data_IF_901035613718
#
_entry.id   IF_901035613718
#
_cell.length_a   1.000
_cell.length_b   1.000
_cell.length_c   1.000
_cell.angle_alpha   90.00
_cell.angle_beta   90.00
_cell.angle_gamma   90.00
#
_symmetry.space_group_name_H-M   'P 1'
#
loop_
_entity.id
_entity.type
_entity.pdbx_description
1 polymer ?
#
# COMPACT_ATOMS: atom_id res chain seq x y z
N UNK A 1 29.50 45.86 -0.99
CA UNK A 1 28.37 45.32 -1.77
C UNK A 1 29.27 43.98 -2.30
N UNK A 2 29.06 42.51 -1.57
CA UNK A 2 29.79 41.38 -2.42
C UNK A 2 29.16 40.14 -1.50
N UNK A 3 27.95 39.92 -1.16
CA UNK A 3 27.46 38.61 -1.05
C UNK A 3 26.55 37.78 -1.52
N UNK A 4 26.57 37.84 -2.56
CA UNK A 4 26.10 37.34 -3.60
C UNK A 4 26.53 36.27 -4.18
N UNK A 5 27.47 36.05 -4.28
CA UNK A 5 28.40 34.87 -5.34
C UNK A 5 28.28 33.61 -4.59
N UNK A 6 28.54 33.64 -3.17
CA UNK A 6 28.25 32.37 -2.55
C UNK A 6 27.26 30.89 -2.50
N UNK A 7 26.00 31.57 -2.43
CA UNK A 7 24.89 30.90 -2.35
C UNK A 7 24.44 30.32 -4.14
N UNK A 8 24.74 30.93 -5.24
CA UNK A 8 24.55 30.68 -6.67
C UNK A 8 25.37 29.16 -7.11
N UNK A 9 26.51 29.68 -6.35
CA UNK A 9 27.58 28.23 -6.41
C UNK A 9 27.32 27.30 -5.41
N UNK A 10 27.00 27.21 -4.34
CA UNK A 10 26.04 26.47 -4.10
C UNK A 10 24.83 25.69 -4.50
N UNK A 11 24.07 26.07 -4.76
CA UNK A 11 22.73 25.43 -5.36
C UNK A 11 23.63 24.89 -6.71
N UNK A 12 24.42 25.12 -7.69
CA UNK A 12 24.87 25.08 -8.98
C UNK A 12 25.78 23.32 -8.58
N UNK A 13 26.26 23.36 -7.10
CA UNK A 13 27.43 22.11 -7.02
C UNK A 13 25.79 21.18 -7.06
N UNK A 14 25.01 21.57 -5.89
CA UNK A 14 24.17 20.35 -5.00
C UNK A 14 23.13 20.06 -6.35
N UNK A 15 22.75 20.65 -7.53
CA UNK A 15 22.18 20.64 -8.67
C UNK A 15 23.06 19.33 -9.69
N UNK A 16 24.20 19.91 -9.55
CA UNK A 16 25.29 18.79 -10.43
C UNK A 16 25.48 17.44 -9.41
N UNK A 17 25.25 17.46 -8.45
CA UNK A 17 25.24 16.11 -7.53
C UNK A 17 24.36 15.48 -8.17
N UNK A 18 22.86 15.66 -8.10
CA UNK A 18 21.89 15.25 -7.98
C UNK A 18 21.79 14.87 -8.94
N UNK A 19 22.24 15.55 -10.11
CA UNK A 19 21.95 14.90 -11.63
C UNK A 19 22.89 14.07 -11.76
N UNK A 20 24.21 13.99 -11.38
CA UNK A 20 24.87 12.87 -11.64
C UNK A 20 24.47 11.54 -11.03
N UNK A 21 23.77 11.52 -10.12
CA UNK A 21 23.12 10.57 -9.20
C UNK A 21 21.94 9.95 -9.78
N UNK A 22 21.27 10.86 -10.59
CA UNK A 22 20.25 10.40 -11.65
C UNK A 22 20.58 9.82 -12.48
N UNK A 23 21.56 10.54 -13.52
CA UNK A 23 22.26 9.47 -14.75
C UNK A 23 22.72 8.11 -13.99
N UNK A 24 23.56 7.80 -13.10
CA UNK A 24 24.14 7.26 -12.69
C UNK A 24 23.01 5.77 -11.98
N UNK A 25 21.98 6.20 -11.70
CA UNK A 25 20.72 5.22 -11.38
C UNK A 25 20.24 4.95 -12.75
N UNK A 26 19.93 5.91 -13.60
CA UNK A 26 19.49 5.28 -15.19
C UNK A 26 20.57 4.56 -15.84
N UNK A 27 21.32 4.50 -15.84
CA UNK A 27 22.57 3.59 -16.24
C UNK A 27 22.52 2.22 -15.49
N UNK A 28 22.45 2.00 -13.73
CA UNK A 28 22.40 0.85 -13.41
C UNK A 28 20.91 0.16 -13.81
N UNK A 29 20.18 0.38 -14.34
CA UNK A 29 18.64 0.44 -14.54
C UNK A 29 18.58 -0.22 -15.93
N UNK A 30 19.01 0.68 -16.89
CA UNK A 30 20.04 -0.14 -18.12
C UNK A 30 20.55 -1.54 -18.35
N UNK A 31 21.46 -1.45 -16.90
CA UNK A 31 22.37 -2.52 -16.91
C UNK A 31 21.43 -3.78 -16.04
N UNK A 32 20.68 -3.38 -15.20
CA UNK A 32 19.86 -4.44 -14.27
C UNK A 32 18.28 -4.61 -14.30
N UNK A 33 17.83 -5.40 -15.35
CA UNK A 33 16.05 -5.74 -15.54
C UNK A 33 15.83 -5.59 -13.66
N UNK A 34 14.50 -4.86 -13.34
CA UNK A 34 13.99 -5.29 -12.05
C UNK A 34 12.95 -6.49 -11.86
N UNK A 35 12.37 -6.94 -11.15
CA UNK A 35 11.79 -7.92 -10.79
C UNK A 35 10.67 -7.93 -11.59
N UNK A 36 9.90 -7.10 -11.72
CA UNK A 36 8.44 -6.41 -12.12
C UNK A 36 9.20 -6.59 -13.94
N UNK A 37 8.49 -7.24 -14.83
CA UNK A 37 8.68 -7.36 -16.13
C UNK A 37 8.25 -6.18 -16.76
N UNK A 38 9.17 -5.28 -17.73
CA UNK A 38 8.50 -3.86 -18.40
C UNK A 38 7.27 -4.40 -19.26
N UNK A 39 7.00 -5.34 -19.42
CA UNK A 39 5.63 -5.92 -20.11
C UNK A 39 4.17 -5.22 -18.83
N UNK A 40 4.33 -6.02 -17.76
CA UNK A 40 3.45 -5.53 -16.80
C UNK A 40 3.87 -4.25 -16.17
N UNK A 41 4.64 -3.48 -16.14
CA UNK A 41 4.57 -2.01 -15.66
C UNK A 41 4.06 -1.46 -16.59
N UNK A 42 4.36 -1.71 -18.00
CA UNK A 42 3.82 -1.13 -19.35
C UNK A 42 2.11 -1.33 -19.24
N UNK A 43 1.59 -2.37 -18.97
CA UNK A 43 0.37 -2.76 -18.60
C UNK A 43 -0.05 -1.48 -17.90
N UNK A 44 0.57 -1.90 -16.81
CA UNK A 44 -0.44 -1.01 -15.39
C UNK A 44 -0.56 0.72 -15.81
N UNK A 45 1.16 1.17 -16.75
CA UNK A 45 1.12 2.44 -16.81
C UNK A 45 0.36 2.85 -17.85
N UNK A 46 -0.38 2.01 -18.98
CA UNK A 46 -1.41 2.17 -19.76
C UNK A 46 -2.53 2.38 -18.61
N UNK A 47 -3.19 1.48 -18.37
CA UNK A 47 -4.78 1.52 -17.59
C UNK A 47 -4.64 2.96 -16.85
N UNK A 48 -3.43 3.19 -16.18
CA UNK A 48 -3.25 4.72 -15.61
C UNK A 48 -3.15 5.88 -16.33
N UNK A 49 -3.74 5.45 -17.71
CA UNK A 49 -3.61 7.22 -18.75
C UNK A 49 -2.51 7.26 -19.08
N UNK A 50 -1.34 6.70 -18.52
CA UNK A 50 0.30 6.97 -19.02
C UNK A 50 1.01 6.21 -20.19
N UNK A 51 1.29 6.84 -21.00
CA UNK A 51 2.00 6.65 -22.33
C UNK A 51 3.21 6.71 -22.24
N UNK A 52 4.30 5.73 -22.08
CA UNK A 52 5.78 5.99 -21.47
C UNK A 52 6.57 4.90 -22.48
N UNK A 53 5.69 4.80 -23.91
CA UNK A 53 5.80 3.57 -24.80
C UNK A 53 7.78 4.16 -25.29
N UNK A 54 8.13 4.93 -25.13
CA UNK A 54 9.66 4.78 -25.56
C UNK A 54 10.27 5.19 -24.72
N UNK A 55 9.90 5.26 -23.09
CA UNK A 55 11.01 5.51 -22.16
C UNK A 55 11.06 4.20 -21.59
N UNK A 56 12.26 3.49 -21.58
CA UNK A 56 12.18 2.00 -20.72
C UNK A 56 12.71 2.38 -19.39
N UNK A 57 13.73 3.31 -19.23
CA UNK A 57 14.23 3.80 -18.06
C UNK A 57 13.23 4.76 -17.41
N UNK A 58 12.15 5.33 -17.69
CA UNK A 58 11.50 5.80 -16.65
C UNK A 58 10.91 4.62 -16.63
N UNK A 59 10.14 3.46 -17.43
CA UNK A 59 9.31 2.36 -17.08
C UNK A 59 10.23 1.30 -15.83
N UNK A 60 11.63 1.47 -16.24
CA UNK A 60 12.28 0.56 -15.54
C UNK A 60 12.33 0.61 -13.51
N UNK A 61 12.73 2.52 -14.14
CA UNK A 61 12.52 3.02 -12.09
C UNK A 61 10.80 3.44 -11.77
N UNK A 62 10.15 3.34 -12.39
CA UNK A 62 8.83 2.91 -11.53
C UNK A 62 8.85 1.63 -11.57
N UNK A 63 8.94 0.73 -12.16
CA UNK A 63 9.02 -1.03 -11.58
C UNK A 63 9.94 -0.87 -10.51
N UNK A 64 11.13 -0.63 -10.15
CA UNK A 64 12.54 -0.62 -9.09
C UNK A 64 11.44 0.13 -7.92
N UNK A 65 10.89 1.38 -8.11
CA UNK A 65 10.20 2.23 -7.12
C UNK A 65 9.45 1.59 -6.45
N UNK A 66 8.28 0.88 -7.27
CA UNK A 66 7.07 -0.19 -6.40
C UNK A 66 7.73 -1.28 -5.74
N UNK A 67 8.58 -2.02 -6.52
CA UNK A 67 9.81 -3.38 -5.66
C UNK A 67 10.33 -2.66 -4.52
N UNK A 68 10.71 -1.69 -4.33
CA UNK A 68 11.43 -0.54 -3.26
C UNK A 68 10.14 -0.46 -2.30
N UNK A 69 8.93 0.03 -2.58
CA UNK A 69 7.93 0.63 -1.43
C UNK A 69 7.17 -1.27 -1.26
N UNK A 70 7.07 -2.20 -1.93
CA UNK A 70 6.68 -3.69 -1.60
C UNK A 70 7.94 -4.23 -0.55
N UNK A 71 9.01 -4.26 -0.87
CA UNK A 71 10.15 -4.47 0.09
C UNK A 71 10.15 -3.71 1.30
N UNK A 72 9.85 -2.21 1.19
CA UNK A 72 9.53 -1.84 2.75
C UNK A 72 8.21 -2.56 3.48
N UNK A 73 7.04 -2.56 2.95
CA UNK A 73 6.22 -2.95 3.78
C UNK A 73 6.30 -4.44 4.02
N UNK A 74 7.25 -5.06 3.25
CA UNK A 74 7.17 -6.60 3.46
C UNK A 74 8.27 -6.28 5.01
N UNK A 75 9.28 -5.42 5.00
CA UNK A 75 10.12 -5.55 6.28
C UNK A 75 9.46 -4.82 7.58
N UNK A 76 8.69 -4.11 7.34
CA UNK A 76 7.22 -3.20 8.64
C UNK A 76 6.52 -4.25 9.02
N UNK A 77 5.80 -5.64 8.42
CA UNK A 77 5.45 -6.95 8.79
C UNK A 77 5.89 -7.66 9.51
N UNK A 78 7.29 -7.82 8.54
CA UNK A 78 8.47 -8.68 9.30
C UNK A 78 8.41 -8.52 10.79
N UNK A 79 8.59 -7.01 11.05
CA UNK A 79 9.04 -6.33 12.57
C UNK A 79 7.62 -6.56 12.96
N UNK A 80 6.45 -6.05 12.42
CA UNK A 80 5.49 -6.53 13.20
C UNK A 80 5.20 -8.13 13.93
N UNK A 81 5.52 -8.70 13.00
CA UNK A 81 5.27 -10.19 13.66
C UNK A 81 6.35 -10.95 14.00
N UNK A 82 7.75 -10.48 14.30
CA UNK A 82 8.86 -10.36 15.42
C UNK A 82 8.11 -10.11 16.74
N UNK A 83 7.84 -8.72 16.87
CA UNK A 83 7.06 -8.18 17.87
C UNK A 83 6.13 -8.97 18.52
N UNK A 84 5.49 -9.32 17.61
CA UNK A 84 4.18 -10.59 18.11
C UNK A 84 5.01 -11.61 18.66
N UNK A 85 5.39 -12.13 18.26
CA UNK A 85 6.42 -13.75 18.53
C UNK A 85 6.91 -13.22 19.89
N UNK A 86 7.58 -12.12 20.52
CA UNK A 86 8.18 -11.82 21.27
C UNK A 86 7.38 -11.56 22.33
N UNK A 87 6.25 -10.92 22.05
CA UNK A 87 5.30 -10.96 23.56
C UNK A 87 4.58 -12.11 23.57
N UNK A 88 4.08 -12.77 22.60
CA UNK A 88 3.62 -14.14 23.36
C UNK A 88 4.69 -15.53 23.84
N UNK A 89 5.88 -14.83 23.65
CA UNK A 89 7.05 -16.24 24.28
C UNK A 89 6.91 -17.07 23.55
N UNK A 90 6.60 -17.27 22.17
CA UNK A 90 6.37 -18.85 21.54
C UNK A 90 7.90 -19.15 21.42
N UNK A 91 8.42 -20.69 21.65
CA UNK A 91 9.75 -20.99 21.46
C UNK A 91 10.86 -20.33 20.26
N UNK A 92 12.18 -19.95 20.87
CA UNK A 92 12.57 -19.11 19.76
C UNK A 92 12.70 -20.60 18.76
N UNK A 93 12.34 -21.20 17.87
CA UNK A 93 12.56 -22.35 17.41
C UNK A 93 11.08 -22.30 16.46
N UNK A 94 10.74 -21.34 16.60
CA UNK A 94 9.01 -20.99 15.51
C UNK A 94 9.50 -19.65 14.50
N UNK A 95 9.97 -20.28 13.45
CA UNK A 95 9.95 -19.16 12.67
C UNK A 95 8.72 -18.31 12.95
N UNK A 96 8.73 -16.63 12.81
CA UNK A 96 7.96 -15.49 12.40
C UNK A 96 7.26 -15.96 11.65
N UNK A 97 5.86 -16.25 11.57
CA UNK A 97 5.41 -16.43 10.15
C UNK A 97 4.82 -14.81 9.61
N UNK A 98 4.87 -13.91 9.73
CA UNK A 98 3.91 -12.77 8.59
C UNK A 98 2.34 -13.02 7.85
N UNK A 99 1.55 -12.56 8.87
CA UNK A 99 -0.08 -13.14 8.49
C UNK A 99 -0.94 -11.89 7.88
N UNK A 100 -1.79 -12.21 7.61
CA UNK A 100 -2.83 -10.83 6.96
C UNK A 100 -3.05 -9.78 7.93
N UNK A 101 -2.84 -10.27 9.02
CA UNK A 101 -3.17 -9.36 10.36
C UNK A 101 -2.37 -8.62 10.34
N UNK A 102 -1.23 -9.31 10.09
CA UNK A 102 0.00 -7.82 10.66
C UNK A 102 0.22 -7.05 9.29
N UNK A 103 -0.24 -7.20 8.13
CA UNK A 103 -0.55 -6.95 6.44
C UNK A 103 -1.42 -5.25 6.74
N UNK A 104 -2.44 -6.19 7.54
CA UNK A 104 -3.85 -5.19 7.82
C UNK A 104 -3.14 -3.59 8.55
N UNK A 105 -2.25 -4.41 9.59
CA UNK A 105 -2.09 -3.69 11.03
C UNK A 105 -0.61 -2.36 10.03
N UNK A 106 -0.14 -3.21 9.31
CA UNK A 106 0.87 -2.25 8.41
C UNK A 106 0.27 -1.11 7.57
N UNK A 107 -0.30 -1.73 6.91
CA UNK A 107 -1.18 -0.65 5.51
C UNK A 107 -2.16 0.32 6.35
N UNK A 108 -2.92 -0.15 7.40
CA UNK A 108 -3.57 0.97 8.33
C UNK A 108 -2.69 2.50 9.17
N UNK A 109 -1.53 1.38 9.44
CA UNK A 109 -1.06 2.57 10.78
C UNK A 109 0.15 3.23 10.26
N UNK A 110 0.86 2.91 9.38
CA UNK A 110 1.99 3.46 8.70
C UNK A 110 2.00 4.01 7.49
N UNK A 111 0.52 3.11 6.30
CA UNK A 111 0.18 3.72 5.11
C UNK A 111 -0.71 4.63 4.82
N UNK A 112 -2.11 4.56 6.10
CA UNK A 112 -3.37 4.99 6.17
C UNK A 112 -4.32 4.41 5.10
N UNK A 113 -4.16 3.06 5.06
CA UNK A 113 -5.00 2.17 4.00
C UNK A 113 -5.97 1.23 4.99
N UNK A 114 -7.29 1.58 4.51
CA UNK A 114 -8.18 0.78 5.17
C UNK A 114 -8.58 -0.80 4.51
N UNK A 115 -7.93 -1.69 4.85
CA UNK A 115 -8.25 -3.00 4.10
C UNK A 115 -9.26 -4.18 4.89
N UNK A 116 -10.37 -3.49 3.79
CA UNK A 116 -12.23 -4.11 3.92
C UNK A 116 -11.42 -6.00 3.74
N UNK A 117 -12.05 -6.84 4.92
CA UNK A 117 -11.71 -7.93 4.93
C UNK A 117 -12.98 -9.10 4.33
N UNK A 118 -13.97 -8.38 3.35
CA UNK A 118 -15.33 -8.45 2.79
C UNK A 118 -14.53 -9.59 1.01
N UNK A 119 -14.46 -10.44 1.70
CA UNK A 119 -14.35 -11.28 0.26
C UNK A 119 -14.01 -12.97 0.76
N UNK A 120 -13.78 -13.50 1.98
CA UNK A 120 -14.05 -14.58 1.87
C UNK A 120 -15.49 -15.16 2.75
N UNK A 121 -16.43 -15.86 2.08
CA UNK A 121 -17.69 -17.07 2.73
C UNK A 121 -19.07 -15.77 3.29
N UNK A 122 -19.60 -15.93 1.53
CA UNK A 122 -20.66 -15.97 1.33
C UNK A 122 -20.87 -16.01 -0.10
N UNK A 123 -20.69 -17.27 -0.56
CA UNK A 123 -21.61 -17.42 -2.39
C UNK A 123 -21.82 -18.66 -2.56
N UNK A 124 -22.58 -19.60 -1.53
CA UNK A 124 -23.23 -20.75 -1.85
C UNK A 124 -24.94 -20.13 -1.15
N UNK A 125 -25.51 -20.07 -2.19
CA UNK A 125 -27.12 -20.29 -1.87
C UNK A 125 -28.16 -18.54 -2.85
N UNK A 126 -28.76 -19.18 -3.41
CA UNK A 126 -29.82 -18.35 -3.97
C UNK A 126 -30.16 -18.03 -5.59
N UNK A 127 -30.55 -18.91 -6.43
CA UNK A 127 -31.33 -19.35 -6.49
C UNK A 127 -32.46 -18.51 -6.69
N UNK A 128 -32.58 -17.51 -8.20
CA UNK A 128 -33.84 -17.52 -8.50
C UNK A 128 -35.06 -16.49 -7.65
N UNK A 129 -35.44 -15.20 -8.30
CA UNK A 129 -36.98 -14.85 -8.41
C UNK A 129 -37.18 -13.84 -7.93
N UNK A 130 -37.12 -13.10 -8.87
CA UNK A 130 -38.66 -11.83 -9.30
C UNK A 130 -39.22 -10.89 -7.21
N UNK A 131 -38.96 -10.11 -7.29
CA UNK A 131 -39.72 -8.89 -6.15
C UNK A 131 -39.79 -7.21 -5.82
N UNK A 132 -40.60 -6.88 -6.24
CA UNK A 132 -40.40 -5.48 -5.40
C UNK A 132 -40.84 -5.10 -4.20
N UNK A 133 -40.33 -3.85 -3.84
CA UNK A 133 -40.98 -3.39 -2.60
C UNK A 133 -39.87 -2.31 -1.87
N UNK A 134 -40.06 -0.88 -2.03
CA UNK A 134 -39.63 0.13 -1.26
C UNK A 134 -40.14 -0.08 0.22
N UNK A 135 -39.15 0.32 0.93
CA UNK A 135 -39.83 1.74 2.14
C UNK A 135 -38.69 1.25 3.54
N UNK A 136 -38.21 2.20 3.90
CA UNK A 136 -37.99 3.04 4.85
C UNK A 136 -38.49 1.93 6.24
N UNK A 137 -37.25 2.46 6.96
CA UNK A 137 -37.25 2.48 8.36
C UNK A 137 -37.83 1.37 9.15
N UNK A 138 -36.53 0.34 9.84
CA UNK A 138 -36.44 -0.25 10.94
C UNK A 138 -35.20 -0.35 12.15
N UNK A 139 -35.20 1.02 12.27
CA UNK A 139 -33.60 1.21 13.68
C UNK A 139 -34.23 2.11 14.54
N UNK A 140 -35.75 2.85 14.39
CA UNK A 140 -36.47 3.35 15.32
C UNK A 140 -37.48 2.57 16.33
N UNK A 141 -38.10 1.31 16.08
CA UNK A 141 -38.85 0.55 17.37
C UNK A 141 -37.67 0.15 18.45
N UNK A 142 -36.46 -0.14 18.06
CA UNK A 142 -35.49 -0.75 19.52
C UNK A 142 -35.17 -0.08 20.26
N UNK A 143 -35.54 1.29 20.81
CA UNK A 143 -35.51 2.35 21.87
C UNK A 143 -36.79 2.15 22.71
N UNK A 144 -37.66 1.83 22.41
CA UNK A 144 -38.97 2.12 23.10
C UNK A 144 -39.70 1.10 23.94
N UNK A 145 -38.93 -0.35 23.77
CA UNK A 145 -39.42 -1.18 24.24
C UNK A 145 -38.77 -1.76 25.90
N UNK A 146 -37.93 -0.45 26.03
CA UNK A 146 -37.16 -0.68 27.37
C UNK A 146 -37.39 0.42 28.87
N UNK A 147 -38.83 1.39 28.15
CA UNK A 147 -39.08 1.71 29.41
C UNK A 147 -40.31 1.69 30.15
N UNK A 148 -41.03 0.39 29.69
CA UNK A 148 -42.14 0.43 29.97
C UNK A 148 -41.97 -0.48 31.07
N UNK A 149 -41.23 -1.47 31.69
CA UNK A 149 -40.60 -2.69 32.54
C UNK A 149 -40.16 -2.08 33.82
N UNK A 150 -40.29 -0.95 34.24
CA UNK A 150 -39.13 -0.31 35.52
C UNK A 150 -40.37 0.56 36.63
N UNK A 151 -41.90 0.21 36.07
CA UNK A 151 -43.04 0.90 36.46
C UNK A 151 -44.11 0.05 36.76
N UNK A 152 -44.05 -1.26 37.71
CA UNK A 152 -45.47 -1.55 38.73
C UNK A 152 -44.46 -2.23 39.80
#
# INVERSE_FOLDING_TARGET
MNTESSGDQQRFVVESEFRNRIVSLAKKLNARQPLIPDSLAQHHLHRAGCRADSDMVALRLLAAAAERQLLQICRDMKDVADLRQETQRLPERSAAIATADDLTFVLREDYGESVNREGRGESRRAAGGAGAGVAHSSQERSLQRREGQLQR
#
